data_IF_760551850100
#
_entry.id   IF_760551850100
#
_cell.length_a   1.000
_cell.length_b   1.000
_cell.length_c   1.000
_cell.angle_alpha   90.00
_cell.angle_beta   90.00
_cell.angle_gamma   90.00
#
_symmetry.space_group_name_H-M   'P 1'
#
loop_
_entity.id
_entity.type
_entity.pdbx_description
1 polymer ?
#
# COMPACT_ATOMS: atom_id res chain seq x y z
N UNK A 1 13.58 17.46 27.94
CA UNK A 1 14.78 17.69 26.90
C UNK A 1 13.74 17.02 25.59
N UNK A 2 12.94 18.16 25.10
CA UNK A 2 12.27 18.47 23.87
C UNK A 2 12.74 18.12 22.21
N UNK A 3 12.80 17.36 21.87
CA UNK A 3 13.27 16.95 20.09
C UNK A 3 11.97 17.65 19.52
N UNK A 4 12.16 18.64 18.93
CA UNK A 4 10.98 19.21 17.93
C UNK A 4 11.66 18.23 16.80
N UNK A 5 10.49 17.65 16.21
CA UNK A 5 10.22 16.96 14.67
C UNK A 5 9.36 18.09 13.94
N UNK A 6 10.18 19.30 13.38
CA UNK A 6 9.28 20.21 12.50
C UNK A 6 10.55 20.05 11.11
N UNK A 7 10.52 19.75 10.37
CA UNK A 7 11.14 19.97 9.48
C UNK A 7 11.49 19.32 8.26
N UNK A 8 10.55 18.66 7.40
CA UNK A 8 10.89 17.80 6.26
C UNK A 8 9.49 17.99 5.41
N UNK A 9 9.18 19.35 5.18
CA UNK A 9 8.42 19.64 4.28
C UNK A 9 8.70 20.63 3.46
N UNK A 10 10.11 21.18 2.76
CA UNK A 10 10.47 21.83 1.81
C UNK A 10 10.73 20.84 0.86
N UNK A 11 10.31 20.58 -0.36
CA UNK A 11 11.37 19.90 -1.38
C UNK A 11 10.75 19.52 -2.32
N UNK A 12 9.22 20.23 -2.84
CA UNK A 12 8.23 19.75 -4.48
C UNK A 12 8.94 21.02 -4.99
N UNK A 13 9.07 21.79 -4.84
CA UNK A 13 8.87 23.43 -5.91
C UNK A 13 10.45 23.26 -6.72
N UNK A 14 11.39 22.41 -7.04
CA UNK A 14 12.34 22.71 -8.00
C UNK A 14 13.20 22.02 -8.79
N UNK A 15 12.03 21.27 -9.88
CA UNK A 15 12.51 20.20 -10.88
C UNK A 15 11.54 20.74 -12.22
N UNK A 16 11.05 21.64 -12.69
CA UNK A 16 10.45 21.79 -13.74
C UNK A 16 11.21 23.11 -14.70
N UNK A 17 12.33 23.23 -14.69
CA UNK A 17 13.45 24.15 -15.32
C UNK A 17 14.28 23.60 -15.97
N UNK A 18 15.09 23.94 -16.74
CA UNK A 18 16.18 23.42 -17.53
C UNK A 18 16.02 21.69 -18.40
N UNK A 19 15.69 21.45 -19.65
CA UNK A 19 16.32 20.99 -20.30
C UNK A 19 15.86 21.44 -21.70
N UNK A 20 16.67 22.15 -22.27
CA UNK A 20 15.85 22.98 -24.01
C UNK A 20 17.68 23.20 -24.17
N UNK A 21 18.63 22.30 -24.37
CA UNK A 21 19.91 22.26 -24.48
C UNK A 21 19.56 22.60 -26.23
N UNK A 22 19.79 23.59 -27.33
CA UNK A 22 19.90 23.37 -28.81
C UNK A 22 20.96 22.41 -29.33
N UNK A 23 20.91 21.82 -30.32
CA UNK A 23 21.63 20.85 -31.18
C UNK A 23 21.80 21.57 -32.42
N UNK A 24 23.09 21.87 -32.37
CA UNK A 24 23.62 23.19 -33.37
C UNK A 24 23.67 21.96 -35.06
N UNK A 25 23.07 23.09 -36.09
CA UNK A 25 22.35 22.64 -37.06
C UNK A 25 24.50 22.70 -38.15
N UNK A 26 24.78 21.46 -38.64
CA UNK A 26 25.84 21.55 -39.72
C UNK A 26 25.36 21.96 -40.98
N UNK A 27 25.83 22.41 -41.65
CA UNK A 27 25.22 22.85 -43.03
C UNK A 27 25.90 21.43 -43.34
N UNK A 28 25.29 21.60 -44.33
CA UNK A 28 24.75 20.56 -45.72
C UNK A 28 24.65 21.10 -47.01
N UNK A 29 25.49 21.41 -48.02
CA UNK A 29 25.39 21.63 -49.28
C UNK A 29 24.31 21.67 -50.38
N UNK A 30 23.54 22.36 -50.81
CA UNK A 30 22.45 22.35 -51.56
C UNK A 30 22.87 21.54 -52.97
N UNK A 31 22.52 20.68 -53.63
CA UNK A 31 22.12 20.28 -54.75
C UNK A 31 20.68 20.20 -54.72
N UNK A 32 20.10 21.16 -56.09
CA UNK A 32 18.94 21.45 -56.70
C UNK A 32 18.80 20.14 -57.37
N UNK A 33 17.91 19.71 -57.13
CA UNK A 33 17.56 18.60 -58.39
C UNK A 33 15.74 18.83 -57.98
N UNK A 34 15.15 19.70 -59.15
CA UNK A 34 13.72 19.56 -59.58
C UNK A 34 13.01 18.71 -59.01
N UNK A 35 12.02 18.75 -58.09
CA UNK A 35 11.68 17.94 -57.15
C UNK A 35 10.03 18.43 -57.57
N UNK A 36 9.52 17.22 -58.42
CA UNK A 36 7.98 17.17 -58.70
C UNK A 36 7.21 16.30 -57.58
N UNK A 37 7.34 16.77 -55.96
CA UNK A 37 6.93 16.14 -55.25
C UNK A 37 5.51 16.38 -55.06
N UNK A 38 4.56 15.51 -55.41
CA UNK A 38 2.99 14.99 -55.23
C UNK A 38 2.36 15.34 -53.99
N UNK A 39 2.05 16.56 -53.59
CA UNK A 39 1.63 16.89 -52.09
C UNK A 39 0.52 16.46 -51.47
N UNK A 40 0.89 15.00 -51.02
CA UNK A 40 0.19 14.39 -50.29
C UNK A 40 0.73 13.46 -49.87
N UNK A 41 1.14 13.37 -48.17
CA UNK A 41 1.76 12.09 -47.08
C UNK A 41 0.49 11.50 -46.97
N UNK A 42 -0.17 10.92 -47.25
CA UNK A 42 -1.27 9.60 -47.44
C UNK A 42 -0.99 8.52 -48.33
N UNK A 43 -0.54 7.10 -47.84
CA UNK A 43 -0.18 6.44 -48.58
C UNK A 43 -1.50 5.83 -48.75
N UNK A 44 -1.98 5.63 -50.00
CA UNK A 44 -3.18 4.56 -50.70
C UNK A 44 -3.63 3.33 -49.75
N UNK A 45 -4.78 3.63 -48.83
CA UNK A 45 -4.78 2.13 -48.07
C UNK A 45 -4.51 0.83 -49.44
N UNK A 46 -4.13 -0.16 -48.84
CA UNK A 46 -3.84 -1.14 -49.50
C UNK A 46 -5.17 -1.69 -48.88
N UNK A 47 -5.86 -3.10 -49.98
CA UNK A 47 -7.19 -3.48 -49.64
C UNK A 47 -6.71 -4.61 -48.40
N UNK A 48 -7.22 -4.14 -46.83
CA UNK A 48 -6.77 -4.69 -45.76
C UNK A 48 -7.00 -6.70 -46.30
N UNK A 49 -6.03 -7.28 -46.57
CA UNK A 49 -6.30 -8.69 -46.84
C UNK A 49 -6.66 -9.60 -45.28
N UNK A 50 -7.67 -10.98 -45.59
CA UNK A 50 -8.02 -11.41 -44.44
C UNK A 50 -6.70 -11.88 -43.44
N UNK A 51 -7.02 -10.57 -42.58
CA UNK A 51 -6.09 -10.84 -41.18
C UNK A 51 -6.01 -12.43 -40.23
N UNK A 52 -5.20 -12.64 -39.78
CA UNK A 52 -5.13 -13.65 -39.63
C UNK A 52 -6.65 -14.09 -37.89
N UNK A 53 -7.06 -14.79 -37.98
CA UNK A 53 -8.44 -14.60 -36.51
C UNK A 53 -7.33 -14.40 -35.50
N UNK A 54 -7.25 -13.51 -34.61
CA UNK A 54 -6.35 -13.58 -33.79
C UNK A 54 -7.51 -14.40 -32.53
N UNK A 55 -6.54 -15.25 -31.66
CA UNK A 55 -7.41 -15.81 -30.67
C UNK A 55 -8.31 -15.15 -29.69
N UNK A 56 -9.30 -15.81 -29.59
CA UNK A 56 -10.39 -14.92 -28.36
C UNK A 56 -10.22 -14.72 -27.06
N UNK A 57 -9.26 -15.54 -26.55
CA UNK A 57 -8.46 -14.97 -25.72
C UNK A 57 -7.52 -13.78 -25.76
N UNK A 58 -6.66 -13.96 -26.57
CA UNK A 58 -6.17 -12.67 -26.98
C UNK A 58 -6.58 -11.32 -26.85
N UNK A 59 -7.86 -11.72 -27.45
CA UNK A 59 -8.78 -10.14 -27.72
C UNK A 59 -9.73 -10.24 -25.98
N UNK A 60 -10.05 -11.05 -25.79
CA UNK A 60 -10.17 -11.02 -24.65
C UNK A 60 -9.29 -10.01 -23.63
N UNK A 61 -8.26 -10.76 -23.58
CA UNK A 61 -6.78 -10.13 -22.41
C UNK A 61 -6.78 -8.45 -23.02
N UNK A 62 -6.86 -8.65 -24.23
CA UNK A 62 -6.75 -6.52 -24.90
C UNK A 62 -8.01 -5.63 -24.65
N UNK A 63 -8.64 -6.67 -24.61
CA UNK A 63 -10.03 -5.89 -24.15
C UNK A 63 -10.20 -5.20 -22.73
N UNK A 64 -9.57 -6.54 -21.73
CA UNK A 64 -9.74 -5.88 -20.35
C UNK A 64 -8.75 -5.31 -19.56
N UNK A 65 -7.58 -5.03 -20.75
CA UNK A 65 -6.43 -4.05 -20.68
C UNK A 65 -6.70 -2.76 -21.13
N UNK A 66 -7.07 -2.92 -22.89
CA UNK A 66 -7.49 -1.28 -22.66
C UNK A 66 -8.77 -1.44 -23.59
N UNK A 67 -9.38 -1.43 -22.14
CA UNK A 67 -11.15 -0.88 -22.08
C UNK A 67 -11.15 0.71 -22.97
N UNK A 68 -12.16 0.79 -24.42
CA UNK A 68 -12.21 1.84 -24.97
C UNK A 68 -13.34 2.46 -24.61
N UNK A 69 -14.15 2.26 -23.28
CA UNK A 69 -15.25 2.68 -22.70
C UNK A 69 -14.78 2.99 -21.40
N UNK A 70 -13.50 3.55 -21.29
CA UNK A 70 -12.83 4.36 -19.83
C UNK A 70 -13.83 5.33 -19.65
N UNK A 71 -14.88 5.91 -19.16
CA UNK A 71 -15.44 7.31 -18.81
C UNK A 71 -14.36 8.78 -18.88
N UNK A 72 -14.92 9.42 -19.45
CA UNK A 72 -14.01 10.85 -19.29
C UNK A 72 -13.69 11.37 -17.64
N UNK A 73 -12.96 11.82 -17.35
CA UNK A 73 -12.65 12.45 -15.66
C UNK A 73 -13.75 13.19 -15.54
N UNK A 74 -14.03 13.28 -14.03
CA UNK A 74 -15.62 13.29 -13.71
C UNK A 74 -15.25 15.41 -13.70
N UNK A 75 -15.91 15.95 -14.50
CA UNK A 75 -15.97 17.55 -14.28
C UNK A 75 -17.12 18.26 -13.08
N UNK A 76 -16.37 18.61 -12.41
CA UNK A 76 -16.91 18.84 -11.20
C UNK A 76 -17.40 20.36 -10.88
N UNK A 77 -18.53 20.81 -11.06
CA UNK A 77 -18.71 22.40 -10.23
C UNK A 77 -18.36 23.02 -8.77
N UNK A 78 -17.62 24.01 -9.03
CA UNK A 78 -16.91 24.51 -7.62
C UNK A 78 -17.85 24.47 -6.56
N UNK A 79 -19.24 24.44 -6.27
CA UNK A 79 -19.35 24.01 -5.47
C UNK A 79 -19.90 22.69 -4.98
N UNK A 80 -19.27 21.26 -5.83
CA UNK A 80 -19.80 20.16 -5.49
C UNK A 80 -17.77 19.34 -5.36
N UNK A 81 -17.19 20.50 -5.83
CA UNK A 81 -15.81 19.88 -5.56
C UNK A 81 -15.25 20.60 -4.12
N UNK A 82 -15.57 21.70 -4.10
CA UNK A 82 -15.75 22.16 -2.22
C UNK A 82 -16.02 20.93 -1.30
N UNK A 83 -17.60 20.63 -1.74
CA UNK A 83 -18.00 19.11 -0.80
C UNK A 83 -17.30 18.16 -0.74
N UNK A 84 -17.19 17.64 -1.95
CA UNK A 84 -16.06 16.36 -1.84
C UNK A 84 -14.50 17.02 -1.54
N UNK A 85 -14.01 17.82 -1.24
CA UNK A 85 -12.72 18.03 -0.71
C UNK A 85 -12.94 18.55 0.98
N UNK A 86 -14.19 19.12 1.39
CA UNK A 86 -14.35 18.54 2.68
C UNK A 86 -14.64 17.42 2.73
N UNK A 87 -15.19 16.32 2.57
CA UNK A 87 -15.43 15.22 2.56
C UNK A 87 -14.09 14.43 2.94
N UNK A 88 -13.56 14.59 2.02
CA UNK A 88 -11.99 13.91 2.06
C UNK A 88 -10.83 14.26 3.14
N UNK A 89 -11.18 15.94 3.30
CA UNK A 89 -10.30 16.02 4.30
C UNK A 89 -10.83 15.69 5.68
N UNK A 90 -11.94 15.43 5.89
CA UNK A 90 -12.88 14.97 7.29
C UNK A 90 -12.52 13.89 7.20
N UNK A 91 -12.33 12.74 5.85
CA UNK A 91 -11.66 11.36 6.41
C UNK A 91 -10.00 11.26 6.61
N UNK A 92 -9.43 12.17 6.00
CA UNK A 92 -8.44 12.28 6.38
C UNK A 92 -7.69 12.19 8.03
N UNK A 93 -8.59 13.79 8.93
CA UNK A 93 -8.71 13.62 10.42
C UNK A 93 -9.11 12.96 10.64
N UNK A 94 -9.97 11.93 10.57
CA UNK A 94 -10.91 10.70 10.81
C UNK A 94 -9.75 9.60 10.78
N UNK A 95 -9.27 9.24 9.94
CA UNK A 95 -8.24 8.04 9.48
C UNK A 95 -7.04 8.25 10.52
N UNK A 96 -6.33 9.37 10.56
CA UNK A 96 -5.14 10.09 11.52
C UNK A 96 -5.83 9.57 12.94
N UNK A 97 -7.18 9.73 13.21
CA UNK A 97 -7.60 9.75 14.67
C UNK A 97 -7.47 8.25 15.30
N UNK A 98 -8.18 7.21 13.95
CA UNK A 98 -8.34 6.18 14.49
C UNK A 98 -6.74 5.43 14.38
N UNK A 99 -6.12 5.75 13.66
CA UNK A 99 -4.35 5.18 13.49
C UNK A 99 -3.98 5.79 14.73
N UNK A 100 -3.89 6.80 15.01
CA UNK A 100 -3.51 7.44 16.76
C UNK A 100 -4.13 6.55 17.72
N UNK A 101 -5.58 6.22 17.64
CA UNK A 101 -5.61 5.44 18.50
C UNK A 101 -5.33 3.93 18.52
N UNK A 102 -5.55 3.47 17.58
CA UNK A 102 -4.58 1.86 17.33
C UNK A 102 -2.74 1.88 18.32
N UNK A 103 -2.51 2.85 17.46
CA UNK A 103 -0.73 3.26 17.81
C UNK A 103 -0.71 3.24 19.62
N UNK A 104 -1.69 3.99 20.20
CA UNK A 104 -1.90 4.39 21.64
C UNK A 104 -2.47 3.05 22.18
N UNK A 105 -3.42 2.27 21.71
CA UNK A 105 -3.50 0.88 22.60
C UNK A 105 -2.68 -0.12 22.23
N UNK A 106 -1.61 0.01 21.33
CA UNK A 106 -0.83 -0.79 21.21
C UNK A 106 0.48 -0.43 21.97
N UNK A 107 1.03 0.72 22.42
CA UNK A 107 1.83 0.99 23.38
C UNK A 107 1.46 1.13 24.65
N UNK A 108 0.04 1.09 25.27
CA UNK A 108 -0.51 0.85 26.41
C UNK A 108 0.20 -0.65 26.87
N UNK A 109 -0.57 -1.60 25.71
CA UNK A 109 -0.59 -2.94 26.11
C UNK A 109 1.05 -3.37 25.99
N UNK A 110 2.20 -2.74 25.54
CA UNK A 110 3.38 -2.93 25.15
C UNK A 110 3.86 -2.70 26.49
N UNK A 111 3.33 -1.33 27.07
CA UNK A 111 3.55 -1.05 28.06
C UNK A 111 3.54 -1.75 29.40
N UNK A 112 1.95 -2.12 29.58
CA UNK A 112 1.90 -3.48 30.26
C UNK A 112 2.76 -4.87 30.40
N UNK A 113 3.10 -4.96 29.24
CA UNK A 113 3.94 -6.02 29.14
C UNK A 113 5.22 -5.66 29.68
N UNK A 114 5.80 -4.65 29.41
CA UNK A 114 7.15 -4.40 29.77
C UNK A 114 6.96 -4.15 31.50
N UNK A 115 5.86 -3.73 32.22
CA UNK A 115 5.82 -3.49 33.62
C UNK A 115 5.77 -5.01 34.38
N UNK A 116 5.11 -5.88 33.46
CA UNK A 116 5.23 -7.42 34.25
C UNK A 116 6.43 -8.27 34.31
N UNK A 117 6.47 -8.06 33.12
CA UNK A 117 8.16 -9.01 32.78
C UNK A 117 9.21 -7.61 34.03
N UNK A 118 9.28 -6.85 34.31
CA UNK A 118 10.35 -6.42 35.02
C UNK A 118 10.08 -6.71 36.39
N UNK A 119 8.40 -7.15 36.78
CA UNK A 119 7.58 -7.18 38.13
C UNK A 119 8.69 -8.84 38.45
N UNK A 120 8.29 -9.85 36.98
CA UNK A 120 8.45 -11.29 36.76
C UNK A 120 10.30 -11.68 37.28
N UNK A 121 11.14 -10.44 36.54
CA UNK A 121 12.56 -10.31 36.46
C UNK A 121 12.58 -10.24 38.25
N UNK A 122 12.01 -9.56 39.09
CA UNK A 122 12.46 -9.04 40.35
C UNK A 122 11.31 -10.09 41.30
N UNK A 123 10.62 -10.73 41.21
CA UNK A 123 10.24 -11.69 41.75
C UNK A 123 10.59 -13.01 42.24
N UNK A 124 11.21 -13.45 43.27
CA UNK A 124 11.30 -14.56 43.93
C UNK A 124 10.39 -15.48 43.78
N UNK A 125 10.45 -16.85 43.20
CA UNK A 125 9.72 -18.22 42.86
C UNK A 125 9.42 -19.09 44.08
N UNK A 126 10.48 -18.81 44.83
CA UNK A 126 10.48 -19.63 46.35
C UNK A 126 11.47 -21.11 45.89
N UNK A 127 11.88 -20.86 44.81
CA UNK A 127 12.13 -21.91 43.78
C UNK A 127 13.79 -21.85 44.09
N UNK A 128 14.21 -20.55 44.97
CA UNK A 128 15.77 -20.18 45.07
C UNK A 128 16.62 -21.52 46.02
N UNK A 129 16.92 -22.57 45.10
CA UNK A 129 18.32 -23.48 45.37
C UNK A 129 19.01 -22.69 45.41
N UNK A 130 19.88 -21.88 46.25
CA UNK A 130 21.03 -21.60 46.36
C UNK A 130 21.95 -20.75 45.29
N UNK A 131 21.79 -19.24 45.19
CA UNK A 131 22.60 -18.77 44.42
C UNK A 131 22.11 -18.20 42.37
N UNK A 132 20.89 -18.64 42.38
CA UNK A 132 20.40 -18.00 40.95
C UNK A 132 18.89 -16.80 41.69
N UNK A 133 19.24 -15.83 41.80
CA UNK A 133 18.25 -14.95 41.93
C UNK A 133 17.14 -15.01 41.05
N UNK A 134 15.74 -15.00 41.59
CA UNK A 134 14.67 -14.31 40.78
C UNK A 134 13.87 -14.34 39.30
N UNK A 135 14.98 -15.01 38.39
CA UNK A 135 14.14 -14.72 36.92
C UNK A 135 14.67 -16.24 36.12
N UNK A 136 13.93 -17.18 36.98
CA UNK A 136 13.40 -18.72 36.52
C UNK A 136 12.41 -18.10 35.36
N UNK A 137 11.46 -17.26 36.13
CA UNK A 137 9.94 -17.31 35.20
C UNK A 137 10.35 -16.05 34.12
N UNK A 138 10.53 -16.03 34.50
CA UNK A 138 11.44 -14.30 33.33
C UNK A 138 12.44 -14.98 32.06
N UNK A 139 13.19 -15.83 32.36
CA UNK A 139 13.62 -17.00 31.48
C UNK A 139 13.09 -17.10 30.51
N UNK A 140 12.09 -18.04 31.26
CA UNK A 140 10.86 -19.27 30.43
C UNK A 140 9.80 -18.67 29.42
N UNK A 141 9.54 -17.15 30.35
CA UNK A 141 8.08 -16.49 29.62
C UNK A 141 9.12 -16.09 28.11
N UNK A 142 10.50 -15.86 28.03
CA UNK A 142 11.53 -15.26 27.05
C UNK A 142 11.68 -16.23 25.73
N UNK A 143 11.20 -17.46 26.04
CA UNK A 143 11.68 -18.62 25.26
C UNK A 143 10.54 -18.25 24.00
N UNK A 144 11.33 -18.63 22.83
CA UNK A 144 10.31 -18.36 21.50
C UNK A 144 9.85 -19.54 21.04
N UNK A 145 9.69 -20.65 21.54
CA UNK A 145 9.54 -22.00 21.05
C UNK A 145 8.50 -22.02 20.70
N UNK A 146 8.04 -22.68 19.18
CA UNK A 146 6.71 -22.61 18.54
C UNK A 146 6.28 -21.51 18.07
N UNK A 147 6.52 -20.52 18.33
CA UNK A 147 5.85 -19.32 17.97
C UNK A 147 6.24 -18.71 15.94
N UNK A 148 7.99 -19.48 15.82
CA UNK A 148 8.49 -19.52 14.35
C UNK A 148 7.74 -20.35 13.36
N UNK A 149 6.74 -21.64 14.13
CA UNK A 149 6.45 -22.68 13.09
C UNK A 149 5.43 -22.60 12.69
N UNK A 150 5.48 -23.57 11.33
CA UNK A 150 3.87 -23.78 10.79
C UNK A 150 2.92 -24.49 11.91
N UNK A 151 1.80 -23.85 12.20
CA UNK A 151 1.22 -23.76 13.32
C UNK A 151 0.84 -23.11 14.18
N UNK A 152 1.76 -22.15 14.24
CA UNK A 152 2.13 -21.20 15.75
C UNK A 152 0.80 -20.32 16.28
N UNK A 153 -0.05 -20.11 15.24
CA UNK A 153 -1.64 -19.78 15.39
C UNK A 153 -2.69 -20.70 14.75
N UNK A 154 -3.10 -21.07 15.81
CA UNK A 154 -4.51 -22.04 15.14
C UNK A 154 -5.48 -21.76 14.03
N UNK A 155 -5.95 -22.24 13.05
CA UNK A 155 -6.44 -21.80 12.28
C UNK A 155 -7.92 -21.26 12.68
N UNK A 156 -8.38 -21.92 13.47
CA UNK A 156 -9.83 -21.75 14.01
C UNK A 156 -10.05 -20.36 14.69
N UNK A 157 -8.83 -19.91 15.37
CA UNK A 157 -8.67 -18.22 15.61
C UNK A 157 -8.32 -17.28 14.74
N UNK A 158 -7.63 -17.29 13.62
CA UNK A 158 -7.53 -16.96 12.79
C UNK A 158 -8.85 -16.82 11.33
N UNK A 159 -9.76 -16.57 12.07
CA UNK A 159 -11.12 -16.64 10.92
C UNK A 159 -11.55 -14.51 11.09
N UNK A 160 -11.94 -14.39 9.55
CA UNK A 160 -12.20 -12.94 9.49
C UNK A 160 -13.20 -12.51 10.31
N UNK A 161 -13.68 -11.32 10.82
CA UNK A 161 -14.82 -10.42 11.16
C UNK A 161 -16.37 -10.77 9.86
N UNK A 162 -17.63 -11.39 9.97
CA UNK A 162 -18.26 -11.00 9.08
C UNK A 162 -19.04 -10.20 9.14
N UNK A 163 -19.95 -9.54 8.32
CA UNK A 163 -21.12 -8.32 8.41
C UNK A 163 -21.93 -8.78 9.06
N UNK A 164 -22.71 -9.94 9.25
CA UNK A 164 -23.74 -11.08 9.75
C UNK A 164 -23.11 -11.79 10.40
N UNK A 165 -23.53 -12.25 12.03
CA UNK A 165 -23.54 -13.62 12.35
C UNK A 165 -23.81 -14.82 11.53
N UNK A 166 -23.06 -16.04 11.76
CA UNK A 166 -23.95 -17.29 11.32
C UNK A 166 -25.10 -17.31 11.93
N UNK A 167 -25.79 -18.63 11.48
CA UNK A 167 -27.00 -19.31 11.89
C UNK A 167 -26.80 -19.75 13.72
N UNK A 168 -25.66 -19.84 13.73
CA UNK A 168 -24.59 -21.30 15.19
C UNK A 168 -23.24 -19.94 15.50
N UNK A 169 -23.56 -18.73 15.66
CA UNK A 169 -22.58 -17.74 15.93
C UNK A 169 -21.16 -18.73 16.98
N UNK A 170 -21.72 -19.41 17.44
CA UNK A 170 -20.33 -20.19 18.37
C UNK A 170 -21.19 -21.56 18.47
N UNK A 171 -20.24 -22.01 18.21
CA UNK A 171 -20.34 -23.58 19.22
C UNK A 171 -20.42 -24.15 20.51
N UNK A 172 -21.45 -24.13 21.21
CA UNK A 172 -21.63 -24.13 22.65
C UNK A 172 -21.34 -26.17 22.91
N UNK A 173 -21.23 -26.54 21.99
CA UNK A 173 -20.74 -28.14 22.36
C UNK A 173 -19.34 -29.03 21.79
N UNK A 174 -18.61 -27.98 22.08
CA UNK A 174 -17.16 -28.01 21.57
C UNK A 174 -16.75 -28.86 22.57
N UNK A 175 -15.50 -30.34 22.40
CA UNK A 175 -15.22 -30.91 23.44
C UNK A 175 -13.67 -31.38 22.65
N UNK A 176 -12.62 -31.35 23.52
CA UNK A 176 -11.00 -31.79 23.55
C UNK A 176 -10.91 -32.68 23.44
#
# INVERSE_FOLDING_TARGET
MSISYEGICIGIAQAFRYSCRALARSKIALSMSPCTRSFTTSSSLLKKGNQPKTDSRVTMIRYHMQHPLMPRPLRLSRGRALRHWTIARAWKVWDCKRQNKAKLELQRQYQSIQDTMEVLRNLDDGSSKVGKEGSRLYRIALEKRGIYCNGSIPIEYSRLQTDTPATYPWDHDWKR
#
